data_IF_873758611344
#
_entry.id   IF_873758611344
#
_cell.length_a   1.000
_cell.length_b   1.000
_cell.length_c   1.000
_cell.angle_alpha   90.00
_cell.angle_beta   90.00
_cell.angle_gamma   90.00
#
_symmetry.space_group_name_H-M   'P 1'
#
loop_
_entity.id
_entity.type
_entity.pdbx_description
1 polymer ?
#
# COMPACT_ATOMS: atom_id res chain seq x y z
N UNK A 1 9.80 -13.60 13.73
CA UNK A 1 10.83 -12.38 14.33
C UNK A 1 10.04 -11.57 14.50
N UNK A 2 10.27 -10.52 15.43
CA UNK A 2 9.78 -9.38 16.10
C UNK A 2 10.33 -8.32 14.59
N UNK A 3 9.32 -7.50 14.35
CA UNK A 3 9.35 -6.40 13.40
C UNK A 3 10.30 -4.79 13.91
N UNK A 4 11.62 -4.54 13.57
CA UNK A 4 12.42 -3.28 14.26
C UNK A 4 11.24 -2.67 13.99
N UNK A 5 10.23 -2.08 13.58
CA UNK A 5 9.60 -0.86 13.31
C UNK A 5 7.82 -1.36 13.31
N UNK A 6 7.64 -1.29 14.42
CA UNK A 6 6.10 -1.73 14.44
C UNK A 6 5.44 -1.07 13.92
N UNK A 7 4.62 -0.89 13.09
CA UNK A 7 3.89 0.52 12.70
C UNK A 7 2.78 0.23 12.73
N UNK A 8 2.24 -1.07 12.81
CA UNK A 8 1.03 -1.27 14.25
C UNK A 8 0.99 -0.86 15.68
N UNK A 9 2.33 -0.41 15.59
CA UNK A 9 2.28 0.16 17.64
C UNK A 9 1.07 0.94 17.52
N UNK A 10 0.58 1.06 18.82
CA UNK A 10 -0.02 2.60 19.72
C UNK A 10 0.58 3.68 19.17
N UNK A 11 2.06 3.28 20.03
CA UNK A 11 3.35 4.45 20.11
C UNK A 11 3.16 4.88 18.63
N UNK A 12 3.38 4.29 17.16
CA UNK A 12 3.82 4.71 15.95
C UNK A 12 2.46 5.63 15.26
N UNK A 13 1.06 5.09 15.66
CA UNK A 13 -0.14 4.86 15.24
C UNK A 13 -0.18 6.49 15.90
N UNK A 14 0.38 7.03 17.26
CA UNK A 14 -0.32 8.26 17.84
C UNK A 14 0.86 9.28 17.43
N UNK A 15 2.61 8.78 17.09
CA UNK A 15 3.41 9.43 17.23
C UNK A 15 4.15 8.92 16.10
N UNK A 16 3.91 8.80 14.83
CA UNK A 16 4.63 8.25 13.47
C UNK A 16 6.28 9.10 13.63
N UNK A 17 6.67 10.16 14.22
CA UNK A 17 7.53 10.59 13.17
C UNK A 17 8.83 9.98 14.14
N UNK A 18 9.25 9.97 15.28
CA UNK A 18 10.14 9.11 15.59
C UNK A 18 10.56 7.65 14.74
N UNK A 19 9.70 6.83 14.45
CA UNK A 19 9.67 5.63 13.96
C UNK A 19 10.40 6.08 12.41
N UNK A 20 9.76 6.96 11.72
CA UNK A 20 10.16 6.62 10.67
C UNK A 20 11.90 7.52 10.42
N UNK A 21 11.89 8.59 11.58
CA UNK A 21 13.64 9.08 11.34
C UNK A 21 14.24 8.01 11.93
N UNK A 22 14.02 7.01 12.56
CA UNK A 22 14.83 5.49 13.14
C UNK A 22 14.53 5.00 11.80
N UNK A 23 13.90 4.85 10.95
CA UNK A 23 13.78 3.73 9.49
C UNK A 23 14.65 4.72 8.73
N UNK A 24 14.78 6.20 8.20
CA UNK A 24 15.90 6.69 7.49
C UNK A 24 17.13 6.08 7.64
N UNK A 25 17.51 6.31 9.07
CA UNK A 25 18.76 6.10 10.18
C UNK A 25 19.60 4.67 9.30
N UNK A 26 18.54 3.99 9.68
CA UNK A 26 18.85 2.15 10.16
C UNK A 26 18.47 1.67 8.68
N UNK A 27 16.91 1.36 8.16
CA UNK A 27 16.67 0.69 7.32
C UNK A 27 15.47 1.66 6.43
N UNK A 28 15.90 2.25 5.44
CA UNK A 28 15.03 3.12 4.82
C UNK A 28 14.10 1.93 4.04
N UNK A 29 14.49 1.17 3.11
CA UNK A 29 13.89 0.02 2.23
C UNK A 29 14.10 -1.26 3.52
N UNK A 30 12.90 -2.01 4.06
CA UNK A 30 13.18 -2.97 4.40
C UNK A 30 11.34 -3.86 4.47
N UNK A 31 12.25 -4.94 4.81
CA UNK A 31 10.56 -6.19 4.64
C UNK A 31 10.25 -5.88 6.08
N UNK A 32 8.54 -5.58 6.24
CA UNK A 32 7.47 -5.41 7.44
C UNK A 32 7.08 -6.74 7.65
N UNK A 33 7.17 -7.71 8.88
CA UNK A 33 6.43 -8.91 9.17
C UNK A 33 4.87 -8.19 9.41
N UNK A 34 5.34 -7.37 10.19
CA UNK A 34 3.46 -7.02 10.85
C UNK A 34 2.83 -6.86 9.28
N UNK A 35 2.99 -6.19 8.24
CA UNK A 35 2.51 -5.54 7.34
C UNK A 35 2.27 -6.45 6.55
N UNK A 36 3.21 -7.61 6.57
CA UNK A 36 3.41 -8.46 4.91
C UNK A 36 3.98 -7.47 3.78
N UNK A 37 4.82 -6.87 3.63
CA UNK A 37 5.23 -6.04 2.90
C UNK A 37 6.84 -4.74 2.96
N UNK A 38 6.57 -4.80 1.80
CA UNK A 38 8.09 -3.66 1.78
C UNK A 38 7.58 -2.27 2.36
N UNK A 39 8.38 -1.73 3.06
CA UNK A 39 8.32 -0.66 3.54
C UNK A 39 9.80 0.82 3.01
N UNK A 40 9.41 1.82 2.25
CA UNK A 40 10.09 2.49 2.04
C UNK A 40 9.73 3.90 2.36
N UNK A 41 10.88 4.09 2.77
CA UNK A 41 11.01 5.48 3.95
C UNK A 41 12.19 6.59 3.37
N UNK A 42 12.63 6.66 2.61
CA UNK A 42 13.08 7.53 1.93
C UNK A 42 13.07 8.42 0.89
N UNK A 43 13.34 9.40 0.44
CA UNK A 43 12.48 10.54 -0.86
C UNK A 43 12.55 10.07 -1.85
N UNK A 44 14.57 9.72 -2.04
CA UNK A 44 14.56 9.25 -3.71
C UNK A 44 13.90 8.00 -4.16
N UNK A 45 13.93 6.91 -3.07
CA UNK A 45 12.84 5.47 -3.34
C UNK A 45 11.65 5.75 -3.64
N UNK A 46 10.94 6.22 -2.39
CA UNK A 46 9.69 6.75 -2.52
C UNK A 46 8.76 7.15 -3.34
N UNK A 47 9.96 8.20 -4.07
CA UNK A 47 9.23 9.24 -5.98
C UNK A 47 10.04 7.86 -6.96
N UNK A 48 10.79 6.92 -6.88
CA UNK A 48 11.09 5.89 -7.65
C UNK A 48 9.85 4.89 -7.92
N UNK A 49 9.48 4.34 -6.70
CA UNK A 49 8.49 3.83 -6.44
C UNK A 49 6.75 4.64 -7.38
N UNK A 50 6.46 5.51 -6.84
CA UNK A 50 5.75 6.10 -7.26
C UNK A 50 5.13 6.22 -8.94
N UNK A 51 6.77 6.74 -9.36
CA UNK A 51 7.06 6.54 -10.74
C UNK A 51 7.28 6.00 -11.99
N UNK A 52 7.41 4.70 -11.57
CA UNK A 52 8.43 3.66 -12.35
C UNK A 52 7.44 2.81 -12.19
N UNK A 53 7.18 2.45 -13.75
CA UNK A 53 5.76 1.21 -14.55
C UNK A 53 5.63 0.02 -13.80
N UNK A 54 6.98 -0.48 -13.44
CA UNK A 54 7.21 -1.46 -12.69
C UNK A 54 6.08 -1.97 -11.21
N UNK A 55 5.70 -0.69 -10.84
CA UNK A 55 5.29 -1.00 -9.56
C UNK A 55 3.64 -0.48 -9.97
N UNK A 56 2.63 -1.40 -9.43
CA UNK A 56 1.58 -1.65 -9.73
C UNK A 56 0.41 -1.02 -8.60
N UNK A 57 -0.69 -0.36 -9.00
CA UNK A 57 -1.37 0.09 -7.75
C UNK A 57 -2.87 -0.22 -7.53
N UNK A 58 -2.66 -1.08 -8.60
CA UNK A 58 -3.94 -2.45 -8.70
C UNK A 58 -3.55 -3.17 -7.48
N UNK A 59 -4.77 -2.72 -6.35
CA UNK A 59 -4.53 -3.68 -4.96
C UNK A 59 -6.00 -4.29 -4.78
N UNK A 60 -6.99 -3.66 -5.46
CA UNK A 60 -8.22 -4.35 -4.83
C UNK A 60 -8.79 -5.80 -5.46
N UNK A 61 -8.23 -6.39 -6.26
CA UNK A 61 -8.24 -8.04 -6.81
C UNK A 61 -7.68 -8.44 -5.56
N UNK A 62 -6.34 -8.09 -5.08
CA UNK A 62 -5.51 -8.95 -4.18
C UNK A 62 -6.13 -9.08 -2.70
N UNK A 63 -6.89 -7.58 -2.34
CA UNK A 63 -7.48 -7.73 -1.40
C UNK A 63 -8.61 -8.34 -1.34
N UNK A 64 -9.75 -8.84 -2.73
CA UNK A 64 -10.92 -9.17 -2.69
C UNK A 64 -11.06 -10.66 -2.24
N UNK A 65 -9.95 -10.88 -2.73
CA UNK A 65 -9.65 -12.97 -2.85
C UNK A 65 -9.01 -12.91 -0.96
N UNK A 66 -8.53 -11.91 -0.85
CA UNK A 66 -7.67 -12.33 0.86
C UNK A 66 -8.84 -12.60 1.81
N UNK A 67 -9.71 -11.23 1.45
CA UNK A 67 -10.84 -11.18 2.22
C UNK A 67 -12.12 -11.73 1.41
N UNK A 68 -12.23 -12.81 0.79
CA UNK A 68 -13.51 -13.60 0.20
C UNK A 68 -13.87 -14.30 0.76
N UNK A 69 -13.00 -15.29 1.62
CA UNK A 69 -13.35 -16.51 2.46
C UNK A 69 -14.04 -15.74 4.11
N UNK A 70 -13.74 -14.46 4.48
CA UNK A 70 -14.29 -13.93 5.78
C UNK A 70 -15.95 -13.92 5.39
N UNK A 71 -16.54 -14.07 7.05
CA UNK A 71 -18.11 -13.69 7.10
C UNK A 71 -18.65 -12.42 6.40
N UNK A 72 -17.87 -11.50 6.27
CA UNK A 72 -18.50 -10.33 5.17
C UNK A 72 -18.24 -10.56 3.78
N UNK A 73 -17.85 -11.42 2.96
CA UNK A 73 -17.11 -12.13 1.80
C UNK A 73 -17.72 -11.07 0.79
N UNK A 74 -18.90 -11.52 0.87
CA UNK A 74 -19.77 -10.55 -0.01
C UNK A 74 -19.74 -8.95 -0.14
N UNK A 75 -19.53 -8.90 0.42
CA UNK A 75 -19.59 -6.96 1.45
C UNK A 75 -18.67 -6.58 0.46
N UNK A 76 -17.83 -7.17 1.18
CA UNK A 76 -16.03 -6.81 0.51
C UNK A 76 -16.05 -7.15 -0.88
N UNK A 77 -16.32 -8.22 -1.58
CA UNK A 77 -16.77 -7.95 -2.95
C UNK A 77 -16.99 -6.88 -3.93
N UNK A 78 -18.08 -6.60 -3.08
CA UNK A 78 -19.21 -5.15 -3.94
C UNK A 78 -18.09 -4.25 -3.72
N UNK A 79 -17.56 -3.74 -2.60
CA UNK A 79 -16.94 -2.78 -1.98
C UNK A 79 -16.33 -2.89 -3.03
N UNK A 80 -14.87 -3.73 -3.14
CA UNK A 80 -13.47 -3.86 -3.86
C UNK A 80 -14.29 -3.71 -5.81
N UNK A 81 -15.49 -3.86 -5.83
CA UNK A 81 -15.74 -3.80 -7.58
C UNK A 81 -16.08 -2.31 -7.25
N UNK A 82 -16.56 -1.44 -6.72
CA UNK A 82 -16.99 0.01 -6.76
C UNK A 82 -15.45 0.43 -7.00
N UNK A 83 -14.79 0.45 -5.82
CA UNK A 83 -13.40 1.18 -5.69
C UNK A 83 -12.66 0.72 -6.76
N UNK A 84 -12.35 -0.67 -7.09
CA UNK A 84 -11.54 -0.92 -8.29
C UNK A 84 -11.76 0.13 -9.24
N UNK A 85 -13.22 0.60 -9.49
CA UNK A 85 -13.13 1.39 -10.53
C UNK A 85 -12.60 2.25 -10.70
N UNK A 86 -12.33 2.89 -9.14
CA UNK A 86 -11.52 4.43 -9.14
C UNK A 86 -10.38 4.38 -9.80
N UNK A 87 -9.62 5.41 -10.39
CA UNK A 87 -8.65 5.87 -11.07
C UNK A 87 -6.87 5.69 -10.33
N UNK A 88 -7.34 5.94 -9.13
CA UNK A 88 -6.06 6.15 -8.04
C UNK A 88 -5.70 4.47 -8.04
N UNK A 89 -6.68 3.17 -8.62
CA UNK A 89 -6.48 1.86 -8.63
C UNK A 89 -6.02 1.49 -9.51
N UNK A 90 -6.10 2.15 -10.83
CA UNK A 90 -6.07 1.79 -11.90
C UNK A 90 -4.35 1.90 -12.61
N UNK A 91 -3.81 0.80 -13.60
CA UNK A 91 -2.65 1.17 -13.81
C UNK A 91 -2.67 1.26 -15.45
N UNK A 92 -1.75 2.19 -16.11
CA UNK A 92 -1.86 2.20 -17.30
C UNK A 92 -2.44 0.98 -18.01
N UNK A 93 -2.84 0.82 -19.31
CA UNK A 93 -3.47 2.39 -20.19
C UNK A 93 -5.16 2.59 -19.77
N UNK A 94 -5.57 1.93 -18.25
CA UNK A 94 -6.66 2.20 -17.99
C UNK A 94 -6.55 4.01 -17.47
N UNK A 95 -5.63 3.80 -16.30
CA UNK A 95 -5.14 4.99 -15.62
C UNK A 95 -5.29 6.48 -16.60
N UNK A 96 -4.70 6.07 -17.70
CA UNK A 96 -3.83 6.67 -18.69
C UNK A 96 -5.37 7.33 -19.26
N UNK A 97 -6.05 6.41 -19.85
CA UNK A 97 -7.69 7.12 -20.46
C UNK A 97 -8.37 7.46 -19.95
N UNK A 98 -8.62 7.47 -18.48
CA UNK A 98 -9.38 8.11 -17.56
C UNK A 98 -9.09 9.59 -16.84
N UNK A 99 -7.74 10.10 -17.12
CA UNK A 99 -6.91 10.93 -16.97
C UNK A 99 -7.19 11.59 -17.74
N UNK A 100 -7.17 11.34 -18.96
CA UNK A 100 -7.51 12.07 -20.70
C UNK A 100 -8.82 12.63 -20.28
N UNK A 101 -9.83 11.81 -19.97
CA UNK A 101 -11.24 12.45 -20.23
C UNK A 101 -11.04 13.90 -18.84
N UNK A 102 -10.49 13.50 -18.11
CA UNK A 102 -10.47 14.71 -16.55
C UNK A 102 -9.92 16.32 -17.73
#
# INVERSE_FOLDING_TARGET
MMDPFDLKSRAAINDPAPIFAAMLAEAPVHYSDNLKSWVVADYDNVKLALSDPRFSVEKMTPFAEHMADGADGHRIKELTRVLGGWMVFKDPPAHTRLRQVL
#
